data_IF_055114211051
#
_entry.id   IF_055114211051
#
_cell.length_a   1.000
_cell.length_b   1.000
_cell.length_c   1.000
_cell.angle_alpha   90.00
_cell.angle_beta   90.00
_cell.angle_gamma   90.00
#
_symmetry.space_group_name_H-M   'P 1'
#
loop_
_entity.id
_entity.type
_entity.pdbx_description
1 polymer ?
#
# COMPACT_ATOMS: atom_id res chain seq x y z
N UNK A 1 9.53 -20.83 8.31
CA UNK A 1 8.62 -20.08 7.82
C UNK A 1 8.97 -19.00 6.45
N UNK A 2 8.18 -18.48 6.12
CA UNK A 2 8.13 -17.56 4.74
C UNK A 2 7.32 -16.74 5.24
N UNK A 3 7.61 -15.05 4.90
CA UNK A 3 7.40 -13.89 5.55
C UNK A 3 7.43 -12.86 4.66
N UNK A 4 7.48 -11.95 4.73
CA UNK A 4 7.87 -10.39 4.04
C UNK A 4 6.85 -9.28 4.02
N UNK A 5 7.66 -8.17 3.83
CA UNK A 5 6.61 -6.64 3.53
C UNK A 5 5.92 -6.86 3.03
N UNK A 6 4.92 -6.11 2.90
CA UNK A 6 4.18 -5.30 1.69
C UNK A 6 4.46 -4.18 1.32
N UNK A 7 4.74 -4.01 0.32
CA UNK A 7 5.38 -2.52 -0.12
C UNK A 7 4.48 -2.11 -0.96
N UNK A 8 3.19 -2.34 -1.39
CA UNK A 8 2.40 -1.62 -2.10
C UNK A 8 0.93 -0.89 -1.17
N UNK A 9 0.87 0.34 -1.39
CA UNK A 9 0.10 1.06 -0.34
C UNK A 9 0.11 2.37 -0.12
N UNK A 10 -0.99 3.11 0.28
CA UNK A 10 -1.40 4.35 0.48
C UNK A 10 -0.25 5.13 1.35
N UNK A 11 -0.27 4.13 2.39
CA UNK A 11 0.67 5.03 3.77
C UNK A 11 2.14 4.59 2.92
N UNK A 12 2.91 3.93 2.18
CA UNK A 12 4.16 4.38 1.45
C UNK A 12 4.30 5.58 1.00
N UNK A 13 3.49 5.69 0.06
CA UNK A 13 3.19 7.44 -0.61
C UNK A 13 3.15 8.10 0.17
N UNK A 14 2.56 8.32 1.46
CA UNK A 14 2.39 9.29 2.48
C UNK A 14 3.78 9.41 3.07
N UNK A 15 4.49 8.32 3.51
CA UNK A 15 5.80 8.60 4.24
C UNK A 15 6.67 9.03 2.95
N UNK A 16 6.30 8.43 1.79
CA UNK A 16 8.00 8.83 0.48
C UNK A 16 7.82 10.08 0.56
N UNK A 17 6.50 10.74 0.50
CA UNK A 17 6.58 12.23 -0.07
C UNK A 17 6.64 13.08 1.04
N UNK A 18 6.37 12.51 2.33
CA UNK A 18 7.35 13.23 3.45
C UNK A 18 8.58 13.40 3.58
N UNK A 19 9.18 12.20 3.34
CA UNK A 19 11.04 11.72 3.50
C UNK A 19 11.63 12.40 2.22
N UNK A 20 10.49 12.99 1.01
CA UNK A 20 11.32 13.51 -0.04
C UNK A 20 11.80 12.65 -1.02
N UNK A 21 11.06 10.59 -0.91
CA UNK A 21 11.39 9.80 -1.53
C UNK A 21 10.65 9.04 -2.69
N UNK A 22 10.89 8.69 -3.56
CA UNK A 22 10.27 7.49 -3.89
C UNK A 22 9.45 6.82 -3.25
N UNK A 23 8.56 6.23 -4.01
CA UNK A 23 7.42 5.13 -3.28
C UNK A 23 8.53 3.85 -3.34
N UNK A 24 9.57 3.23 -4.10
CA UNK A 24 10.05 2.45 -4.07
C UNK A 24 11.46 2.57 -3.45
N UNK A 25 12.09 3.80 -3.40
CA UNK A 25 12.96 4.10 -2.41
C UNK A 25 12.83 3.38 -1.16
N UNK A 26 11.26 4.43 -0.37
CA UNK A 26 10.40 4.27 1.22
C UNK A 26 10.35 3.07 1.36
N UNK A 27 9.63 1.90 0.37
CA UNK A 27 9.43 0.77 0.45
C UNK A 27 11.04 -0.46 1.04
N UNK A 28 11.96 -0.04 -0.23
CA UNK A 28 13.00 -0.68 -0.41
C UNK A 28 13.30 -0.48 1.35
N UNK A 29 13.73 0.73 1.85
CA UNK A 29 14.54 1.32 3.46
C UNK A 29 13.61 0.97 4.11
N UNK A 30 12.40 0.67 3.95
CA UNK A 30 12.00 0.55 5.35
C UNK A 30 11.25 -1.11 5.43
N UNK A 31 12.06 -1.79 4.16
CA UNK A 31 12.14 -3.85 4.34
C UNK A 31 13.26 -3.73 4.78
N UNK A 32 14.42 -3.02 4.39
CA UNK A 32 15.43 -3.44 5.10
C UNK A 32 15.58 -3.47 6.57
N UNK A 33 14.97 -1.77 6.96
CA UNK A 33 14.67 -2.04 9.15
C UNK A 33 14.24 -2.94 8.89
N UNK A 34 13.00 -3.24 8.77
CA UNK A 34 12.28 -4.25 9.25
C UNK A 34 13.12 -5.36 9.37
N UNK A 35 13.54 -5.95 8.01
CA UNK A 35 14.34 -7.14 8.14
C UNK A 35 15.59 -7.32 9.19
N UNK A 36 15.93 -6.00 9.43
CA UNK A 36 17.38 -6.14 10.47
C UNK A 36 16.71 -6.14 11.94
N UNK A 37 15.66 -5.13 12.27
CA UNK A 37 15.04 -5.77 13.52
C UNK A 37 14.10 -7.05 13.65
N UNK A 38 13.64 -7.46 13.05
CA UNK A 38 13.03 -9.06 12.87
C UNK A 38 14.47 -9.83 13.42
N UNK A 39 15.66 -9.77 13.10
CA UNK A 39 16.44 -10.55 12.74
C UNK A 39 16.86 -10.17 14.01
N UNK A 40 17.22 -9.04 14.50
CA UNK A 40 17.61 -8.37 16.39
C UNK A 40 16.65 -8.87 17.19
N UNK A 41 15.49 -9.02 17.15
CA UNK A 41 14.73 -9.80 17.90
C UNK A 41 14.92 -11.20 18.42
N UNK A 42 15.50 -12.36 17.33
CA UNK A 42 15.96 -13.41 17.32
C UNK A 42 14.61 -14.45 16.22
N UNK A 43 14.27 -13.39 15.35
CA UNK A 43 13.56 -14.40 14.49
C UNK A 43 13.91 -14.89 13.20
N UNK A 44 13.77 -15.96 12.84
CA UNK A 44 14.50 -16.84 11.70
C UNK A 44 13.51 -16.64 10.85
N UNK A 45 13.37 -16.64 9.54
CA UNK A 45 12.78 -17.17 8.13
C UNK A 45 13.80 -17.69 7.26
N UNK A 46 13.00 -19.17 6.72
CA UNK A 46 13.94 -19.73 5.55
C UNK A 46 13.48 -18.37 4.29
N UNK A 47 13.16 -17.49 3.98
CA UNK A 47 12.53 -16.81 3.66
C UNK A 47 11.69 -15.15 4.10
N UNK A 48 12.80 -14.53 4.00
CA UNK A 48 11.86 -12.89 4.25
C UNK A 48 12.30 -12.17 3.06
N UNK A 49 10.61 -11.85 1.68
CA UNK A 49 11.12 -11.41 0.77
C UNK A 49 10.38 -9.81 1.05
N UNK A 50 9.83 -9.70 -0.12
CA UNK A 50 8.86 -8.18 -0.32
C UNK A 50 7.99 -8.55 -1.50
N UNK A 51 6.58 -7.73 -1.77
CA UNK A 51 5.72 -7.82 -2.76
C UNK A 51 6.22 -7.04 -3.89
N UNK A 52 7.34 -6.51 -3.84
CA UNK A 52 7.83 -5.76 -4.95
C UNK A 52 8.77 -6.36 -5.83
N UNK A 53 8.96 -7.75 -5.63
CA UNK A 53 10.05 -8.72 -6.54
C UNK A 53 8.48 -9.18 -7.78
N UNK A 54 9.63 -9.25 -9.10
CA UNK A 54 9.03 -9.61 -10.11
C UNK A 54 8.02 -11.34 -10.39
N UNK A 55 8.77 -11.85 -9.21
CA UNK A 55 7.64 -13.13 -8.92
C UNK A 55 6.75 -12.84 -8.57
N UNK A 56 6.54 -12.04 -7.27
CA UNK A 56 5.05 -11.67 -6.98
C UNK A 56 4.46 -10.45 -7.91
N UNK A 57 4.67 -9.33 -8.42
CA UNK A 57 3.87 -9.36 -9.75
C UNK A 57 3.64 -10.38 -10.58
N UNK A 58 4.28 -11.20 -11.30
CA UNK A 58 3.65 -12.17 -12.12
C UNK A 58 2.23 -13.45 -11.75
N UNK A 59 2.69 -13.47 -10.74
CA UNK A 59 1.63 -14.34 -9.58
C UNK A 59 0.82 -13.54 -9.99
N UNK A 60 0.79 -12.49 -9.30
CA UNK A 60 -0.50 -11.66 -8.75
C UNK A 60 -1.32 -11.08 -10.21
N UNK A 61 -0.55 -10.56 -11.33
CA UNK A 61 -1.08 -10.70 -12.62
C UNK A 61 -1.86 -11.64 -12.81
N UNK A 62 -1.08 -12.96 -12.70
CA UNK A 62 -2.15 -14.14 -13.44
C UNK A 62 -2.94 -14.06 -12.76
N UNK A 63 -3.31 -14.71 -11.52
CA UNK A 63 -4.53 -14.40 -10.41
C UNK A 63 -5.60 -13.38 -10.75
N UNK A 64 -5.30 -12.13 -10.71
CA UNK A 64 -6.34 -11.33 -11.54
C UNK A 64 -6.50 -11.32 -12.51
N UNK A 65 -5.64 -12.05 -13.76
CA UNK A 65 -6.18 -12.59 -15.64
C UNK A 65 -7.40 -13.43 -14.97
N UNK A 66 -7.16 -14.32 -14.46
CA UNK A 66 -7.74 -15.61 -14.10
C UNK A 66 -9.29 -15.43 -13.99
N UNK A 67 -9.30 -14.35 -12.42
CA UNK A 67 -10.55 -14.16 -11.93
C UNK A 67 -11.38 -12.95 -12.71
N UNK A 68 -10.78 -12.15 -13.69
CA UNK A 68 -11.22 -11.23 -14.55
C UNK A 68 -12.05 -12.50 -15.86
N UNK A 69 -11.03 -13.23 -16.09
CA UNK A 69 -11.59 -14.03 -17.17
C UNK A 69 -12.58 -15.08 -16.67
N UNK A 70 -13.27 -15.35 -15.53
CA UNK A 70 -14.24 -16.22 -14.88
C UNK A 70 -15.14 -15.39 -14.46
N UNK A 71 -15.26 -13.85 -14.86
CA UNK A 71 -16.40 -12.85 -14.61
C UNK A 71 -16.45 -12.58 -12.98
N UNK A 72 -15.30 -13.26 -12.57
CA UNK A 72 -15.66 -12.40 -10.67
C UNK A 72 -15.22 -10.79 -10.55
N UNK A 73 -14.91 -10.52 -11.51
CA UNK A 73 -14.14 -8.85 -11.63
C UNK A 73 -15.12 -7.80 -11.93
N UNK A 74 -15.72 -6.96 -11.59
CA UNK A 74 -16.45 -6.39 -12.47
C UNK A 74 -15.99 -4.53 -12.05
N UNK A 75 -16.14 -3.73 -13.16
CA UNK A 75 -16.01 -2.30 -12.75
C UNK A 75 -17.15 -1.58 -11.90
N UNK A 76 -16.60 -0.68 -11.11
CA UNK A 76 -17.59 -0.10 -10.68
C UNK A 76 -17.20 1.35 -10.17
N UNK A 77 -17.69 2.55 -10.56
CA UNK A 77 -17.66 4.17 -10.44
C UNK A 77 -17.51 4.43 -9.09
N UNK A 78 -17.05 4.89 -8.32
CA UNK A 78 -17.11 5.25 -6.78
C UNK A 78 -16.64 6.91 -7.15
N UNK A 79 -17.58 7.73 -5.91
CA UNK A 79 -16.60 9.17 -5.82
C UNK A 79 -15.72 8.90 -4.97
N UNK A 80 -14.53 9.98 -5.83
CA UNK A 80 -12.91 9.65 -4.64
C UNK A 80 -12.58 11.13 -4.54
N UNK A 81 -11.70 11.34 -3.46
CA UNK A 81 -10.98 12.69 -3.73
C UNK A 81 -10.15 12.71 -4.62
N UNK A 82 -9.73 14.01 -5.22
CA UNK A 82 -9.37 14.38 -6.73
C UNK A 82 -8.22 15.92 -5.99
N UNK A 83 -7.04 16.08 -6.95
CA UNK A 83 -6.32 16.85 -6.10
C UNK A 83 -6.15 17.56 -7.73
N UNK A 84 -6.63 18.85 -7.83
CA UNK A 84 -6.48 19.07 -9.49
C UNK A 84 -5.14 19.70 -9.78
N UNK A 85 -4.65 20.37 -8.90
CA UNK A 85 -3.49 20.90 -9.15
C UNK A 85 -1.94 19.60 -9.30
N UNK A 86 -2.24 18.83 -9.16
CA UNK A 86 -1.43 17.42 -9.28
C UNK A 86 -2.00 16.61 -10.54
N UNK A 87 -3.09 16.57 -10.32
CA UNK A 87 -4.29 15.53 -11.35
C UNK A 87 -3.72 14.04 -10.54
N UNK A 88 -3.79 14.09 -9.44
CA UNK A 88 -3.68 12.89 -8.64
C UNK A 88 -5.10 12.79 -8.16
N UNK A 89 -5.25 11.37 -7.99
CA UNK A 89 -6.26 11.05 -7.53
C UNK A 89 -6.26 10.36 -5.74
N UNK A 90 -6.78 11.42 -4.73
CA UNK A 90 -5.97 11.06 -3.04
C UNK A 90 -6.90 10.05 -2.67
N UNK A 91 -5.85 8.91 -1.96
CA UNK A 91 -6.47 7.67 -1.06
C UNK A 91 -7.17 8.18 0.13
N UNK A 92 -7.98 7.48 0.64
CA UNK A 92 -8.79 8.19 1.96
C UNK A 92 -8.00 8.60 2.76
N UNK A 93 -6.94 8.31 3.35
CA UNK A 93 -5.42 8.75 4.41
C UNK A 93 -5.46 10.09 3.93
N UNK A 94 -5.18 10.31 2.70
CA UNK A 94 -5.47 12.04 2.50
C UNK A 94 -6.53 13.11 3.10
N UNK A 95 -7.56 12.33 3.07
CA UNK A 95 -8.58 13.10 3.45
C UNK A 95 -9.09 12.86 5.19
N UNK A 96 -8.95 14.52 5.66
CA UNK A 96 -9.24 14.48 7.08
C UNK A 96 -10.13 16.09 7.16
N UNK A 97 -11.18 15.45 8.83
CA UNK A 97 -12.43 16.64 8.59
C UNK A 97 -13.26 16.13 9.59
N UNK A 98 -14.50 16.86 9.53
CA UNK A 98 -15.37 16.66 10.27
C UNK A 98 -16.73 15.56 9.80
N UNK A 99 -16.32 14.00 11.01
CA UNK A 99 -17.33 13.26 10.23
C UNK A 99 -18.71 13.40 10.08
N UNK A 100 -19.33 12.98 8.51
CA UNK A 100 -20.70 13.86 8.36
C UNK A 100 -21.82 12.97 8.98
N UNK A 101 -21.66 11.79 10.14
CA UNK A 101 -22.32 11.00 10.71
C UNK A 101 -22.81 11.26 11.94
N UNK A 102 -21.56 11.12 12.83
CA UNK A 102 -21.33 11.86 14.04
C UNK A 102 -20.58 12.76 14.75
N UNK A 103 -19.97 14.39 13.52
CA UNK A 103 -19.70 15.03 13.56
C UNK A 103 -18.42 15.61 14.39
N UNK A 104 -17.43 14.17 14.58
CA UNK A 104 -16.22 14.05 15.24
C UNK A 104 -15.43 15.00 14.04
N UNK A 105 -14.51 15.94 14.40
CA UNK A 105 -13.65 17.03 14.05
C UNK A 105 -12.78 16.55 13.74
N UNK A 106 -11.67 15.32 14.01
CA UNK A 106 -10.59 14.58 13.69
C UNK A 106 -10.83 13.20 12.85
N UNK A 107 -11.76 13.13 12.29
CA UNK A 107 -12.29 11.98 11.33
C UNK A 107 -11.18 11.81 9.93
N UNK A 108 -11.03 10.82 9.57
CA UNK A 108 -9.78 10.49 8.88
C UNK A 108 -10.51 9.26 7.96
N UNK A 109 -10.33 9.30 6.37
CA UNK A 109 -11.17 8.10 5.59
C UNK A 109 -10.15 7.20 5.81
N UNK A 110 -10.72 6.37 5.97
CA UNK A 110 -10.39 4.58 6.25
C UNK A 110 -11.65 3.97 5.61
#
# INVERSE_FOLDING_TARGET
MVSGSDCHGTAISVKADQEGLTAQECAEKYHRIIASDLQGLGLSYDLYTSTMTDNHAHVTQEIFTRLHENGYVVKKAEMGAFEPSTGRTLPDRYIEGTCPICGYDDARGD
#
